data_IF_751037465793
#
_entry.id   IF_751037465793
#
_cell.length_a   1.000
_cell.length_b   1.000
_cell.length_c   1.000
_cell.angle_alpha   90.00
_cell.angle_beta   90.00
_cell.angle_gamma   90.00
#
_symmetry.space_group_name_H-M   'P 1'
#
loop_
_entity.id
_entity.type
_entity.pdbx_description
1 polymer ?
#
# COMPACT_ATOMS: atom_id res chain seq x y z
N UNK A 1 -20.09 0.81 -11.78
CA UNK A 1 -19.20 0.32 -11.30
C UNK A 1 -19.11 0.05 -9.63
N UNK A 2 -19.35 -0.91 -9.11
CA UNK A 2 -19.55 -1.24 -7.61
C UNK A 2 -17.34 -1.86 -7.17
N UNK A 3 -17.19 -0.09 -6.99
CA UNK A 3 -16.06 -0.61 -6.47
C UNK A 3 -16.09 -1.26 -4.95
N UNK A 4 -15.13 -2.36 -4.77
CA UNK A 4 -15.18 -3.09 -3.36
C UNK A 4 -14.40 -2.23 -2.40
N UNK A 5 -14.63 -2.26 -1.26
CA UNK A 5 -13.76 -1.62 0.13
C UNK A 5 -12.96 -2.64 0.51
N UNK A 6 -11.94 -2.82 -0.67
CA UNK A 6 -10.57 -3.21 -0.47
C UNK A 6 -9.24 -2.95 -0.73
N UNK A 7 -8.52 -3.14 0.67
CA UNK A 7 -7.37 -2.99 0.74
C UNK A 7 -6.26 -4.35 0.41
N UNK A 8 -5.06 -4.01 -0.08
CA UNK A 8 -4.37 -4.83 -0.55
C UNK A 8 -3.12 -4.46 1.05
N UNK A 9 -3.04 -5.72 1.83
CA UNK A 9 -1.57 -5.67 2.72
C UNK A 9 -0.31 -6.50 2.15
N UNK A 10 -0.02 -5.83 2.36
CA UNK A 10 2.04 -6.22 1.60
C UNK A 10 2.65 -6.83 2.88
N UNK A 11 2.86 -7.74 2.66
CA UNK A 11 4.20 -7.92 3.88
C UNK A 11 5.52 -7.74 3.27
N UNK A 12 6.55 -7.05 3.56
CA UNK A 12 8.18 -6.70 3.12
C UNK A 12 8.52 -8.32 4.01
N UNK A 13 9.18 -9.02 2.85
CA UNK A 13 9.69 -10.16 2.62
C UNK A 13 10.93 -9.73 3.66
N UNK A 14 11.04 -10.91 4.61
CA UNK A 14 12.09 -10.11 5.60
C UNK A 14 12.96 -10.74 5.17
N UNK A 15 14.13 -10.96 4.97
CA UNK A 15 15.31 -12.05 4.42
C UNK A 15 16.10 -12.14 5.49
N UNK A 16 15.32 -13.57 6.17
CA UNK A 16 15.90 -14.38 6.82
C UNK A 16 17.21 -14.56 6.91
N UNK A 17 18.16 -14.03 7.36
CA UNK A 17 20.17 -14.71 7.12
C UNK A 17 19.95 -15.71 7.50
N UNK A 18 20.24 -16.49 6.25
CA UNK A 18 20.87 -17.77 6.43
C UNK A 18 21.71 -18.56 5.39
N UNK A 19 22.94 -18.02 5.23
CA UNK A 19 24.26 -18.94 4.63
C UNK A 19 24.37 -19.21 3.28
N UNK A 20 24.82 -19.07 2.12
CA UNK A 20 25.44 -19.50 0.83
C UNK A 20 25.51 -21.10 0.90
N UNK A 21 24.68 -21.35 0.12
CA UNK A 21 25.54 -22.34 -0.54
C UNK A 21 25.34 -22.37 -2.65
N UNK A 22 26.73 -22.37 -2.90
CA UNK A 22 26.56 -22.48 -4.33
C UNK A 22 26.57 -23.70 -4.91
N UNK A 23 25.87 -24.22 -5.74
CA UNK A 23 25.89 -25.07 -6.67
C UNK A 23 25.63 -25.22 -8.08
N UNK A 24 26.27 -24.68 -8.83
CA UNK A 24 26.18 -24.28 -10.67
C UNK A 24 25.79 -25.98 -11.08
N UNK A 25 24.80 -26.06 -11.54
CA UNK A 25 24.71 -27.47 -12.77
C UNK A 25 24.42 -26.83 -14.29
N UNK A 26 24.35 -27.48 -15.05
CA UNK A 26 24.55 -27.00 -16.91
C UNK A 26 23.04 -27.00 -17.10
N UNK A 27 22.94 -25.84 -18.28
CA UNK A 27 22.09 -26.52 -19.35
C UNK A 27 21.12 -27.64 -19.75
N UNK A 28 20.33 -28.01 -19.73
CA UNK A 28 19.16 -29.02 -20.47
C UNK A 28 18.18 -28.28 -20.91
N UNK A 29 17.71 -28.20 -22.29
CA UNK A 29 16.20 -28.16 -22.72
C UNK A 29 15.41 -29.09 -22.66
N UNK A 30 14.14 -28.51 -22.47
CA UNK A 30 13.10 -29.52 -23.00
C UNK A 30 12.05 -30.39 -22.00
N UNK A 31 11.19 -29.70 -21.14
CA UNK A 31 9.72 -29.82 -21.89
C UNK A 31 8.80 -29.35 -21.20
N UNK A 32 8.11 -28.78 -22.07
CA UNK A 32 6.37 -28.38 -21.69
C UNK A 32 5.63 -28.31 -20.59
N UNK A 33 6.06 -28.64 -19.08
CA UNK A 33 4.66 -28.50 -18.18
C UNK A 33 4.00 -27.99 -18.47
N UNK A 34 2.39 -27.92 -18.90
CA UNK A 34 1.17 -27.27 -18.86
C UNK A 34 1.56 -27.27 -17.13
N UNK A 35 1.35 -26.21 -16.77
CA UNK A 35 1.13 -25.62 -15.39
C UNK A 35 -0.50 -25.79 -15.08
N UNK A 36 -1.02 -26.49 -14.64
CA UNK A 36 -2.42 -26.36 -13.88
C UNK A 36 -2.20 -24.58 -13.44
N UNK A 37 -2.64 -23.78 -13.91
CA UNK A 37 -3.40 -22.63 -13.66
C UNK A 37 -4.03 -22.85 -12.16
N UNK A 38 -3.81 -23.38 -11.25
CA UNK A 38 -4.32 -23.53 -9.26
C UNK A 38 -4.46 -22.07 -9.59
N UNK A 39 -5.83 -21.27 -9.61
CA UNK A 39 -6.34 -20.00 -9.19
C UNK A 39 -5.91 -19.51 -7.83
N UNK A 40 -4.65 -19.07 -7.37
CA UNK A 40 -4.30 -19.11 -6.20
C UNK A 40 -5.30 -17.70 -5.70
N UNK A 41 -6.06 -18.12 -4.88
CA UNK A 41 -7.30 -16.87 -4.25
C UNK A 41 -6.54 -16.04 -3.14
N UNK A 42 -6.43 -15.17 -3.08
CA UNK A 42 -5.88 -14.39 -1.95
C UNK A 42 -6.33 -14.60 -0.97
N UNK A 43 -5.99 -14.71 0.55
CA UNK A 43 -6.94 -14.51 1.35
C UNK A 43 -7.31 -13.24 1.64
N UNK A 44 -9.01 -13.28 2.20
CA UNK A 44 -9.69 -12.61 2.44
C UNK A 44 -9.81 -12.40 4.05
N UNK A 45 -9.24 -11.11 4.91
CA UNK A 45 -9.95 -11.06 6.33
C UNK A 45 -10.76 -9.80 6.57
N UNK A 46 -11.74 -9.86 7.14
CA UNK A 46 -12.70 -9.05 7.59
C UNK A 46 -12.18 -8.62 9.00
N UNK A 47 -11.96 -7.19 9.19
CA UNK A 47 -11.58 -6.33 10.28
C UNK A 47 -12.65 -5.60 10.74
N UNK A 48 -13.52 -5.81 11.67
CA UNK A 48 -14.16 -5.06 12.73
C UNK A 48 -14.23 -5.21 13.85
N UNK A 49 -14.33 -4.09 14.93
CA UNK A 49 -14.68 -3.87 16.33
C UNK A 49 -14.63 -5.36 16.99
N UNK A 50 -14.85 -6.69 16.44
CA UNK A 50 -14.85 -7.56 16.94
C UNK A 50 -13.45 -8.39 17.13
N UNK A 51 -12.56 -7.98 16.54
CA UNK A 51 -11.39 -8.52 16.24
C UNK A 51 -9.95 -7.69 15.80
N UNK A 52 -10.59 -6.22 16.03
CA UNK A 52 -9.86 -5.14 15.46
C UNK A 52 -9.08 -4.77 17.04
N UNK A 53 -9.74 -5.24 18.13
CA UNK A 53 -8.93 -5.14 19.70
C UNK A 53 -8.23 -6.23 20.39
N UNK A 54 -7.01 -6.08 20.86
CA UNK A 54 -6.52 -6.75 21.60
C UNK A 54 -6.84 -7.85 22.38
N UNK A 55 -8.11 -6.71 23.40
CA UNK A 55 -8.95 -7.98 24.30
C UNK A 55 -9.75 -8.53 24.05
N UNK A 56 -10.27 -8.57 22.48
CA UNK A 56 -11.34 -9.53 22.04
C UNK A 56 -11.22 -11.03 21.33
N UNK A 57 -12.09 -11.93 21.67
CA UNK A 57 -11.77 -13.09 21.84
C UNK A 57 -11.03 -13.89 20.54
N UNK A 58 -12.04 -13.11 19.29
CA UNK A 58 -11.01 -13.66 18.10
C UNK A 58 -9.77 -13.06 17.78
N UNK A 59 -9.52 -12.26 18.63
CA UNK A 59 -8.11 -12.00 18.67
C UNK A 59 -6.91 -12.80 18.28
N UNK A 60 -6.29 -13.83 18.70
CA UNK A 60 -6.02 -14.77 18.89
C UNK A 60 -5.81 -15.47 17.26
N UNK A 61 -7.15 -15.74 16.55
CA UNK A 61 -7.50 -16.64 15.44
C UNK A 61 -7.25 -15.77 14.78
N UNK A 62 -7.62 -14.41 14.66
CA UNK A 62 -7.28 -13.18 13.86
C UNK A 62 -5.64 -13.14 13.06
N UNK A 63 -5.06 -12.93 14.84
CA UNK A 63 -3.51 -12.93 14.06
C UNK A 63 -3.34 -14.32 14.00
N UNK A 64 -3.36 -15.01 14.16
CA UNK A 64 -3.03 -16.48 13.43
C UNK A 64 -3.45 -16.50 11.71
N UNK A 65 -4.49 -15.90 11.38
CA UNK A 65 -5.16 -15.90 10.53
C UNK A 65 -4.30 -14.89 9.39
N UNK A 66 -3.90 -13.59 9.81
CA UNK A 66 -2.88 -12.72 9.16
C UNK A 66 -1.49 -13.19 9.03
N UNK A 67 -0.09 -13.49 9.76
CA UNK A 67 0.64 -14.28 9.81
C UNK A 67 0.69 -15.43 8.88
N UNK A 68 -0.29 -16.19 8.77
CA UNK A 68 -0.74 -17.81 7.92
C UNK A 68 -0.76 -17.10 6.24
N UNK A 69 -1.41 -15.87 6.22
CA UNK A 69 -1.34 -15.42 5.02
C UNK A 69 -0.45 -14.46 4.48
N UNK A 70 0.19 -13.79 5.47
CA UNK A 70 1.42 -13.40 4.89
C UNK A 70 2.90 -14.25 4.88
N UNK A 71 2.95 -15.38 5.53
CA UNK A 71 3.67 -16.34 5.17
C UNK A 71 3.17 -17.11 3.84
N UNK A 72 1.98 -17.40 3.67
CA UNK A 72 2.31 -17.69 2.67
C UNK A 72 1.62 -17.11 0.94
N UNK A 73 1.04 -15.89 1.14
CA UNK A 73 1.14 -15.35 -0.34
C UNK A 73 1.95 -13.76 -0.28
N UNK A 74 2.84 -13.43 1.05
CA UNK A 74 3.13 -12.20 1.00
C UNK A 74 2.19 -11.20 1.51
N UNK A 75 0.90 -11.29 1.20
CA UNK A 75 -0.59 -10.48 1.11
C UNK A 75 -1.49 -11.15 1.80
N UNK A 76 -2.68 -10.50 1.70
CA UNK A 76 -3.89 -10.53 1.86
C UNK A 76 -4.73 -9.26 1.35
N UNK A 77 -6.28 -9.32 1.48
CA UNK A 77 -7.55 -8.65 0.79
C UNK A 77 -8.24 -8.06 2.39
N UNK A 78 -7.76 -6.73 2.66
CA UNK A 78 -8.45 -6.63 3.73
C UNK A 78 -9.52 -6.11 3.96
N UNK A 79 -10.87 -6.33 4.17
CA UNK A 79 -12.09 -5.66 3.95
C UNK A 79 -12.04 -4.77 5.53
N UNK A 80 -12.22 -3.94 5.60
CA UNK A 80 -11.92 -2.76 7.20
C UNK A 80 -13.79 -2.59 7.17
N UNK A 81 -14.32 -2.27 7.70
CA UNK A 81 -15.86 -2.11 8.21
C UNK A 81 -15.90 -0.41 8.45
N UNK A 82 -15.27 0.07 8.80
CA UNK A 82 -14.92 1.66 9.08
C UNK A 82 -14.66 2.02 8.27
N UNK A 83 -13.78 1.85 6.35
CA UNK A 83 -13.64 1.96 5.36
C UNK A 83 -15.16 1.98 4.58
N UNK A 84 -15.81 3.05 4.64
CA UNK A 84 -17.17 2.99 3.55
C UNK A 84 -16.94 3.11 2.46
N UNK A 85 -17.80 2.83 1.36
CA UNK A 85 -17.68 2.79 -0.03
C UNK A 85 -17.88 4.39 -0.11
N UNK A 86 -18.37 5.61 0.70
CA UNK A 86 -18.58 6.77 0.37
C UNK A 86 -17.43 7.58 0.44
N UNK A 87 -16.09 6.98 1.21
CA UNK A 87 -14.87 7.59 1.96
C UNK A 87 -13.68 6.99 0.93
N UNK A 88 -14.40 5.68 0.33
CA UNK A 88 -13.50 5.44 -1.10
C UNK A 88 -13.57 5.96 -2.39
N UNK A 89 -15.07 6.21 -2.44
CA UNK A 89 -15.09 7.34 -3.31
C UNK A 89 -14.97 8.51 -4.00
N UNK A 90 -14.88 9.32 -2.58
CA UNK A 90 -14.62 10.32 -2.23
C UNK A 90 -12.67 10.39 -2.73
N UNK A 91 -12.15 10.15 -1.65
CA UNK A 91 -10.59 10.29 -1.91
C UNK A 91 -10.01 10.02 -3.25
N UNK A 92 -11.18 8.89 -4.40
CA UNK A 92 -10.52 8.16 -5.60
C UNK A 92 -10.93 9.62 -6.47
N UNK A 93 -12.28 10.31 -6.50
CA UNK A 93 -12.59 11.61 -7.00
C UNK A 93 -11.17 12.38 -6.67
N UNK A 94 -11.31 12.97 -5.65
CA UNK A 94 -10.02 13.63 -5.07
C UNK A 94 -9.02 13.46 -5.58
N UNK A 95 -8.26 11.84 -5.63
CA UNK A 95 -7.21 12.17 -6.58
C UNK A 95 -7.51 11.89 -8.12
N UNK A 96 -8.15 11.88 -8.63
CA UNK A 96 -8.69 12.13 -10.16
C UNK A 96 -8.65 13.85 -10.57
N UNK A 97 -8.92 14.71 -9.35
CA UNK A 97 -8.25 15.69 -9.74
C UNK A 97 -7.51 15.91 -9.64
N UNK A 98 -6.72 15.94 -8.30
CA UNK A 98 -5.44 15.38 -7.97
C UNK A 98 -4.24 15.56 -9.25
N UNK A 99 -4.42 14.19 -9.97
CA UNK A 99 -3.76 14.05 -11.29
C UNK A 99 -4.20 14.77 -12.66
N UNK A 100 -5.22 15.53 -12.05
CA UNK A 100 -6.00 16.60 -13.48
C UNK A 100 -5.02 17.99 -13.45
N UNK A 101 -3.89 18.33 -12.49
CA UNK A 101 -2.93 19.55 -12.43
C UNK A 101 -2.45 19.45 -12.97
N UNK A 102 -1.75 20.77 -14.04
CA UNK A 102 -1.06 20.84 -14.94
C UNK A 102 0.61 20.44 -14.06
N UNK A 103 1.51 19.85 -14.80
CA UNK A 103 2.46 18.95 -14.56
C UNK A 103 4.00 20.03 -13.81
N UNK A 104 3.37 20.97 -14.42
CA UNK A 104 4.54 22.18 -13.60
C UNK A 104 3.67 22.49 -12.11
N UNK A 105 2.94 22.20 -11.50
CA UNK A 105 2.13 21.98 -10.21
C UNK A 105 2.54 21.05 -9.45
N UNK A 106 2.44 19.34 -10.30
CA UNK A 106 2.77 17.96 -9.89
C UNK A 106 4.14 18.45 -9.57
N UNK A 107 5.38 18.84 -10.31
CA UNK A 107 6.38 18.76 -10.60
C UNK A 107 7.42 19.53 -8.71
N UNK A 108 5.98 20.71 -8.37
CA UNK A 108 6.74 21.02 -6.63
C UNK A 108 6.30 20.43 -5.71
N UNK A 109 6.29 19.14 -6.18
CA UNK A 109 5.90 18.18 -4.85
C UNK A 109 7.56 17.56 -4.87
N UNK A 110 8.08 17.89 -3.85
CA UNK A 110 9.72 18.15 -3.77
C UNK A 110 9.99 17.35 -2.35
N UNK A 111 10.40 16.30 -1.72
CA UNK A 111 11.12 15.83 -0.91
C UNK A 111 13.05 15.52 -1.45
N UNK A 112 13.64 15.64 0.32
CA UNK A 112 14.69 15.60 0.13
C UNK A 112 15.00 13.69 0.35
N UNK A 113 13.85 13.19 0.39
CA UNK A 113 13.49 11.62 0.88
C UNK A 113 13.42 10.74 -0.69
N UNK A 114 14.06 9.96 -1.20
CA UNK A 114 14.28 9.45 -2.22
C UNK A 114 12.80 8.90 -2.59
N UNK A 115 12.27 9.03 -3.72
CA UNK A 115 10.71 8.74 -3.71
C UNK A 115 9.31 9.42 -3.26
N UNK A 116 9.92 10.41 -2.29
CA UNK A 116 8.70 10.78 -1.56
C UNK A 116 8.26 12.10 -2.56
N UNK A 117 8.89 12.78 -3.43
CA UNK A 117 7.85 13.49 -3.86
C UNK A 117 7.50 13.13 -5.46
N UNK A 118 7.16 13.78 -6.43
CA UNK A 118 6.76 13.85 -7.87
C UNK A 118 7.48 12.66 -8.54
N UNK A 119 7.02 11.94 -8.72
CA UNK A 119 7.55 10.43 -9.99
C UNK A 119 6.91 10.52 -10.93
N UNK A 120 7.78 11.07 -12.06
CA UNK A 120 6.39 11.11 -13.51
C UNK A 120 6.94 11.75 -15.08
N UNK A 121 6.75 11.49 -15.77
CA UNK A 121 7.90 12.21 -17.05
C UNK A 121 8.86 11.65 -17.38
N UNK A 122 9.16 10.42 -16.42
CA UNK A 122 10.53 9.63 -17.25
C UNK A 122 10.32 8.98 -18.62
N UNK A 123 10.95 8.51 -19.65
CA UNK A 123 10.83 8.30 -20.79
C UNK A 123 10.64 6.84 -20.75
N UNK A 124 11.25 6.46 -20.09
CA UNK A 124 10.99 4.47 -19.67
C UNK A 124 9.87 3.77 -19.11
N UNK A 125 9.51 4.94 -18.20
CA UNK A 125 8.21 4.56 -17.54
C UNK A 125 7.17 5.89 -17.60
N UNK A 126 6.57 5.85 -19.59
CA UNK A 126 5.75 6.48 -19.58
C UNK A 126 4.40 6.66 -19.17
N UNK A 127 4.38 5.28 -18.75
CA UNK A 127 2.44 5.14 -18.29
C UNK A 127 2.02 5.59 -16.79
N UNK A 128 3.06 5.88 -16.03
CA UNK A 128 3.02 5.90 -14.23
C UNK A 128 3.42 7.61 -14.22
N UNK A 129 2.99 8.07 -12.95
CA UNK A 129 3.10 8.73 -12.50
C UNK A 129 2.43 8.63 -11.15
N UNK A 130 3.07 9.22 -10.43
CA UNK A 130 2.94 9.18 -8.64
C UNK A 130 3.86 10.04 -8.13
N UNK A 131 2.97 10.65 -6.71
CA UNK A 131 3.21 11.76 -5.56
C UNK A 131 3.06 10.90 -4.44
N UNK A 132 4.08 11.37 -3.30
CA UNK A 132 4.33 10.84 -2.20
C UNK A 132 4.01 12.28 -1.32
N UNK A 133 2.69 11.79 -0.07
CA UNK A 133 2.30 12.28 0.78
C UNK A 133 3.25 11.71 2.55
N UNK A 134 3.96 12.99 2.79
CA UNK A 134 4.74 12.30 4.09
C UNK A 134 3.61 13.00 5.31
N UNK A 135 3.90 12.31 6.18
CA UNK A 135 2.89 12.24 7.68
C UNK A 135 1.19 12.10 7.23
N UNK A 136 0.95 10.99 6.09
CA UNK A 136 0.02 11.26 5.64
C UNK A 136 -1.38 10.87 6.29
N UNK A 137 -1.13 10.16 8.02
CA UNK A 137 -1.78 10.20 9.38
C UNK A 137 -2.54 10.97 9.37
N UNK A 138 -1.66 12.56 9.58
CA UNK A 138 -2.13 13.59 10.41
C UNK A 138 -2.55 14.49 9.21
N UNK A 139 -3.50 15.21 9.93
CA UNK A 139 -3.86 16.40 9.01
C UNK A 139 -3.15 18.02 8.74
N UNK A 140 -1.74 17.88 9.15
CA UNK A 140 -0.88 18.66 8.69
C UNK A 140 0.00 18.36 7.89
N UNK A 141 0.39 16.77 7.54
CA UNK A 141 1.01 16.74 6.31
C UNK A 141 0.13 16.62 4.87
N UNK A 142 -0.86 16.27 4.92
CA UNK A 142 -1.87 16.42 4.14
C UNK A 142 -1.78 17.88 4.00
N UNK A 143 -2.55 19.35 4.47
CA UNK A 143 -2.22 20.26 4.27
C UNK A 143 -1.24 20.59 4.00
N UNK A 144 0.29 20.69 4.48
CA UNK A 144 1.34 20.75 3.62
C UNK A 144 1.23 20.86 2.33
N UNK A 145 1.32 19.28 1.96
CA UNK A 145 1.42 18.80 0.92
C UNK A 145 0.17 19.10 -0.06
N UNK A 146 -1.33 19.83 0.53
CA UNK A 146 -2.38 19.94 -0.08
C UNK A 146 -1.97 21.65 -1.00
N UNK A 147 -1.30 22.60 0.07
CA UNK A 147 -0.83 24.02 0.03
C UNK A 147 0.09 24.27 -1.12
N UNK A 148 1.10 23.10 -1.41
CA UNK A 148 1.76 22.68 -2.42
C UNK A 148 1.14 23.03 -4.11
N UNK A 149 -0.60 21.80 -4.20
CA UNK A 149 -0.61 21.72 -4.93
C UNK A 149 -1.53 22.79 -5.41
N UNK A 150 -2.15 23.16 -4.31
CA UNK A 150 -3.33 24.05 -4.42
C UNK A 150 -2.86 25.62 -3.33
N UNK A 151 -2.22 26.59 -4.01
CA UNK A 151 -1.80 27.88 -2.93
C UNK A 151 -3.10 28.25 -2.93
N UNK A 152 -4.39 28.36 -3.41
CA UNK A 152 -5.53 29.25 -2.47
C UNK A 152 -6.45 27.93 -1.81
N UNK A 153 -5.72 26.61 -1.49
CA UNK A 153 -6.33 26.01 -0.64
C UNK A 153 -7.19 24.99 -1.63
N UNK A 154 -7.32 23.54 -1.02
CA UNK A 154 -8.62 22.81 -1.31
C UNK A 154 -8.95 21.68 -0.02
N UNK A 155 -10.18 22.65 0.59
CA UNK A 155 -10.02 22.01 1.94
C UNK A 155 -10.90 20.61 1.72
N UNK A 156 -12.00 20.46 0.74
CA UNK A 156 -12.38 19.06 0.62
C UNK A 156 -11.12 18.08 0.27
N UNK A 157 -10.25 18.36 -0.50
CA UNK A 157 -9.20 17.14 -0.92
C UNK A 157 -8.42 16.63 0.27
N UNK A 158 -8.22 17.57 1.21
CA UNK A 158 -7.57 17.78 2.96
C UNK A 158 -8.52 16.65 3.47
N UNK A 159 -10.14 16.82 3.53
CA UNK A 159 -10.65 15.88 4.59
C UNK A 159 -11.31 14.96 3.94
N UNK A 160 -11.18 14.95 2.22
CA UNK A 160 -11.69 13.17 2.17
C UNK A 160 -10.25 12.22 1.97
N UNK A 161 -9.09 12.88 1.92
CA UNK A 161 -7.57 12.16 1.31
C UNK A 161 -7.24 11.92 3.68
N UNK A 162 -7.21 12.79 4.59
CA UNK A 162 -7.28 12.36 5.81
C UNK A 162 -8.42 11.15 6.19
N UNK A 163 -9.82 11.60 5.94
CA UNK A 163 -10.29 10.41 6.30
C UNK A 163 -10.00 9.31 6.30
N UNK A 164 -9.65 8.81 4.73
CA UNK A 164 -9.14 7.64 4.13
C UNK A 164 -7.90 7.24 4.87
N UNK A 165 -6.83 7.93 4.60
CA UNK A 165 -5.24 7.59 5.31
C UNK A 165 -5.30 7.46 6.59
N UNK A 166 -6.08 8.13 7.61
CA UNK A 166 -6.10 7.51 8.97
C UNK A 166 -6.85 6.24 9.20
N UNK A 167 -7.74 6.02 8.57
CA UNK A 167 -8.38 4.61 8.44
C UNK A 167 -7.21 3.27 8.41
N UNK A 168 -6.32 4.08 7.15
CA UNK A 168 -5.51 3.10 6.04
C UNK A 168 -4.51 3.07 7.21
N UNK A 169 -3.89 3.87 8.11
CA UNK A 169 -2.72 3.60 9.02
C UNK A 169 -3.33 2.85 10.09
N UNK A 170 -4.69 2.92 11.16
CA UNK A 170 -5.40 2.22 11.90
C UNK A 170 -5.11 1.16 11.50
N UNK A 171 -5.81 0.47 10.57
CA UNK A 171 -5.87 -0.69 10.05
C UNK A 171 -4.49 -1.48 10.00
N UNK A 172 -3.43 -0.41 9.17
CA UNK A 172 -1.63 -1.05 9.59
C UNK A 172 -1.08 -1.24 10.94
N UNK A 173 -1.88 -0.54 11.71
CA UNK A 173 -1.57 -0.90 13.15
C UNK A 173 -1.79 -2.08 14.18
N UNK A 174 -2.92 -2.00 13.73
CA UNK A 174 -3.98 -3.29 14.07
C UNK A 174 -3.13 -4.53 13.60
N UNK A 175 -2.77 -4.65 12.11
CA UNK A 175 -1.97 -5.59 11.51
C UNK A 175 -0.54 -5.94 11.78
N UNK A 176 0.11 -5.32 12.30
CA UNK A 176 1.40 -4.77 12.82
C UNK A 176 1.15 -5.63 13.84
N UNK A 177 -0.08 -5.25 14.82
CA UNK A 177 0.87 -6.04 16.35
C UNK A 177 -0.12 -7.41 15.91
N UNK A 178 -1.17 -7.88 15.33
CA UNK A 178 -0.89 -9.22 15.19
C UNK A 178 0.14 -10.14 14.69
N UNK A 179 0.97 -9.00 13.37
CA UNK A 179 2.08 -10.03 13.94
C UNK A 179 3.22 -10.00 14.33
N UNK A 180 3.24 -8.96 15.35
CA UNK A 180 4.19 -9.06 16.70
C UNK A 180 3.66 -10.26 17.65
N UNK A 181 2.29 -9.95 17.73
CA UNK A 181 1.94 -10.58 18.82
C UNK A 181 1.93 -12.66 18.25
N UNK A 182 1.52 -12.53 16.59
CA UNK A 182 1.58 -14.19 16.47
C UNK A 182 2.62 -14.63 16.35
N UNK A 183 3.86 -13.62 16.44
CA UNK A 183 5.65 -14.62 16.50
C UNK A 183 5.85 -14.29 17.83
N UNK A 184 4.45 -14.10 18.62
CA UNK A 184 5.32 -14.13 20.24
C UNK A 184 6.36 -12.87 20.88
N UNK A 185 6.67 -11.79 19.90
CA UNK A 185 7.26 -10.88 20.12
C UNK A 185 6.32 -9.39 20.42
N UNK A 186 5.16 -9.38 20.77
CA UNK A 186 3.87 -8.52 21.20
C UNK A 186 4.52 -7.48 21.96
N UNK A 187 5.51 -7.05 22.80
CA UNK A 187 6.31 -6.57 23.83
C UNK A 187 6.86 -5.22 23.27
N UNK A 188 7.58 -5.93 21.92
CA UNK A 188 7.93 -4.73 20.79
C UNK A 188 7.25 -3.76 20.28
N UNK A 189 6.32 -4.24 19.97
CA UNK A 189 4.91 -3.40 19.29
C UNK A 189 4.95 -1.88 19.42
N UNK A 190 5.28 -1.65 20.61
CA UNK A 190 5.17 -0.09 21.38
C UNK A 190 6.18 0.58 20.75
N UNK A 191 7.07 0.08 20.95
CA UNK A 191 8.11 0.73 20.62
C UNK A 191 8.10 0.84 18.70
N UNK A 192 7.77 0.21 18.57
CA UNK A 192 7.57 0.09 16.79
C UNK A 192 6.76 1.15 16.34
N UNK A 193 5.41 1.25 16.96
CA UNK A 193 4.61 1.82 16.92
C UNK A 193 4.72 3.45 16.42
N UNK A 194 5.78 3.93 17.55
CA UNK A 194 6.38 5.40 17.49
C UNK A 194 7.49 5.67 17.21
N UNK A 195 8.52 4.71 16.24
CA UNK A 195 8.99 5.04 15.18
C UNK A 195 8.52 5.01 14.08
N UNK A 196 7.23 4.35 13.40
CA UNK A 196 6.42 4.16 12.57
C UNK A 196 6.32 5.96 11.55
N UNK A 197 6.73 5.98 10.64
CA UNK A 197 6.03 7.12 9.68
C UNK A 197 5.29 6.65 8.72
N UNK A 198 4.16 7.19 8.48
CA UNK A 198 3.03 6.88 7.29
C UNK A 198 3.26 8.04 6.27
N UNK A 199 3.90 7.52 5.04
CA UNK A 199 4.10 7.88 3.53
C UNK A 199 2.57 7.74 3.24
N UNK A 200 1.95 8.03 2.63
CA UNK A 200 0.53 8.09 1.45
C UNK A 200 1.75 8.00 -0.09
N UNK A 201 1.42 6.92 -0.75
CA UNK A 201 1.61 7.03 -1.98
C UNK A 201 0.81 7.04 -3.35
N UNK A 202 0.24 7.69 -3.76
CA UNK A 202 -0.71 7.89 -4.62
C UNK A 202 -0.35 7.95 -6.14
N UNK A 203 -0.51 7.01 -7.02
CA UNK A 203 -0.11 6.59 -8.21
C UNK A 203 -1.38 6.76 -8.96
N UNK A 204 -0.81 7.20 -10.67
CA UNK A 204 -1.99 6.98 -11.74
C UNK A 204 -1.05 6.34 -12.93
N UNK A 205 -2.19 5.53 -13.15
CA UNK A 205 -1.88 4.89 -14.67
C UNK A 205 -2.28 5.15 -15.61
N UNK A 206 -1.86 5.09 -16.89
CA UNK A 206 -2.48 5.32 -18.14
C UNK A 206 -2.39 3.71 -19.24
N UNK A 207 -3.28 3.79 -19.58
CA UNK A 207 -3.23 2.78 -21.39
C UNK A 207 -2.21 2.75 -22.24
N UNK A 208 -1.16 2.45 -22.30
CA UNK A 208 -0.10 2.21 -23.40
C UNK A 208 -0.75 2.40 -24.74
N UNK A 209 -0.51 3.58 -25.47
CA UNK A 209 -0.57 3.68 -26.50
C UNK A 209 0.03 2.67 -27.42
N UNK A 210 -0.27 2.97 -28.96
CA UNK A 210 0.26 1.68 -29.98
C UNK A 210 1.85 2.04 -30.02
N UNK A 211 2.34 0.72 -29.87
CA UNK A 211 4.12 0.93 -30.19
C UNK A 211 4.20 1.31 -28.81
N UNK A 212 4.12 1.47 -27.59
CA UNK A 212 4.19 1.94 -26.05
C UNK A 212 4.56 0.40 -25.24
N UNK A 213 5.83 0.43 -24.43
CA UNK A 213 5.96 -0.46 -23.51
C UNK A 213 4.76 -0.96 -22.88
N UNK A 214 3.93 -2.05 -22.41
CA UNK A 214 2.97 -2.19 -21.76
C UNK A 214 3.10 -1.91 -19.54
N UNK A 215 4.63 -2.05 -19.57
CA UNK A 215 5.49 -2.10 -18.36
C UNK A 215 5.32 -1.21 -17.79
N UNK A 216 4.51 -0.66 -16.67
CA UNK A 216 4.17 0.24 -16.17
C UNK A 216 5.31 1.13 -15.18
N UNK A 217 5.67 -0.22 -14.60
CA UNK A 217 6.45 0.26 -13.28
C UNK A 217 7.14 -1.28 -12.87
N UNK A 218 8.83 -1.01 -12.84
CA UNK A 218 9.41 -2.25 -12.72
C UNK A 218 8.72 -3.38 -11.49
N UNK A 219 9.34 -4.73 -11.41
CA UNK A 219 8.86 -5.61 -10.08
C UNK A 219 9.87 -4.98 -8.92
N UNK A 220 9.58 -4.89 -8.09
CA UNK A 220 10.24 -4.30 -6.79
C UNK A 220 9.55 -4.58 -5.15
N UNK A 221 10.53 -4.16 -4.09
CA UNK A 221 9.69 -4.29 -2.84
C UNK A 221 9.92 -3.07 -2.22
N UNK A 222 9.05 -2.36 -1.83
CA UNK A 222 8.96 -1.16 -1.26
C UNK A 222 9.11 -1.37 0.30
#
# INVERSE_FOLDING_TARGET
>A
MVIPNRMTIQAKKWNKVSETHTLSLTHTQDQSTMGSETVHKLAVIEFTDKNTNPETESWPETCKKVVDALEKYGCFVAIYDKLTQEIHKQVFESLQNLFTLPTQTKVQNKSSKPLYGYVGQIPFLPLFESMGIDDAHTNRGIQDFSNVMWPNGNPTFCENLVAYTKLAAELDKVVVRMVFEGYGVGKHYEWYEGSANYLCRVMKYREPKIGENKMAFVSHTS
#
